data_IF_567523479732
#
_entry.id   IF_567523479732
#
_cell.length_a   1.000
_cell.length_b   1.000
_cell.length_c   1.000
_cell.angle_alpha   90.00
_cell.angle_beta   90.00
_cell.angle_gamma   90.00
#
_symmetry.space_group_name_H-M   'P 1'
#
loop_
_entity.id
_entity.type
_entity.pdbx_description
1 polymer ?
#
# COMPACT_ATOMS: atom_id res chain seq x y z
N UNK A 1 -15.53 4.84 -12.65
CA UNK A 1 -14.31 4.18 -11.85
C UNK A 1 -14.19 4.18 -10.44
N UNK A 2 -13.94 2.89 -10.24
CA UNK A 2 -13.69 3.09 -8.87
C UNK A 2 -12.67 3.66 -8.22
N UNK A 3 -13.08 4.52 -7.05
CA UNK A 3 -11.63 5.27 -6.46
C UNK A 3 -10.89 4.13 -5.61
N UNK A 4 -9.50 4.65 -6.44
CA UNK A 4 -8.33 3.90 -5.17
C UNK A 4 -8.86 3.79 -4.01
N UNK A 5 -8.36 2.58 -3.63
CA UNK A 5 -8.04 2.31 -1.90
C UNK A 5 -7.71 3.43 -1.19
N UNK A 6 -8.19 3.69 0.13
CA UNK A 6 -6.99 4.45 0.99
C UNK A 6 -6.27 3.39 1.79
N UNK A 7 -5.17 3.78 1.75
CA UNK A 7 -4.12 2.52 2.76
C UNK A 7 -3.39 2.98 3.83
N UNK A 8 -3.84 2.91 4.92
CA UNK A 8 -3.31 3.70 6.33
C UNK A 8 -1.72 2.96 6.62
N UNK A 9 -0.72 3.79 5.69
CA UNK A 9 1.12 3.34 5.71
C UNK A 9 1.07 3.40 7.98
N UNK A 10 1.59 2.29 8.36
CA UNK A 10 1.67 1.69 9.45
C UNK A 10 0.21 2.39 10.30
N UNK A 11 -0.49 2.39 10.03
CA UNK A 11 -1.61 3.47 10.72
C UNK A 11 -1.77 4.62 10.23
N UNK A 12 -2.65 5.70 10.89
CA UNK A 12 -2.54 6.95 11.12
C UNK A 12 -1.17 7.94 11.61
N UNK A 13 0.15 6.95 10.64
CA UNK A 13 1.63 7.28 11.41
C UNK A 13 1.95 9.01 11.21
N UNK A 14 1.37 9.68 10.32
CA UNK A 14 1.13 11.42 10.34
C UNK A 14 0.77 12.08 11.72
N UNK A 15 -0.10 11.56 11.83
CA UNK A 15 -0.63 12.02 13.64
C UNK A 15 -0.62 11.28 14.95
N UNK A 16 -0.08 10.05 14.77
CA UNK A 16 0.05 9.16 15.79
C UNK A 16 1.28 8.31 15.83
N UNK A 17 1.44 7.29 16.66
CA UNK A 17 3.17 6.33 16.79
C UNK A 17 3.07 5.38 15.75
N UNK A 18 3.50 5.31 14.61
CA UNK A 18 3.67 4.00 13.54
C UNK A 18 3.13 2.53 14.32
N UNK A 19 2.52 2.03 13.64
CA UNK A 19 2.34 0.42 14.30
C UNK A 19 1.70 0.25 15.78
N UNK A 20 1.04 1.57 16.45
CA UNK A 20 0.31 1.29 17.22
C UNK A 20 -1.22 0.94 17.00
N UNK A 21 -1.51 0.65 18.43
CA UNK A 21 -3.32 0.53 18.23
C UNK A 21 -4.38 2.15 18.14
N UNK A 22 -3.42 2.87 18.69
CA UNK A 22 -3.64 4.63 18.77
C UNK A 22 -4.03 5.06 17.14
N UNK A 23 -2.50 4.26 16.48
CA UNK A 23 -2.32 4.94 15.02
C UNK A 23 -3.74 4.37 13.94
N UNK A 24 -3.52 3.12 14.41
CA UNK A 24 -4.74 1.98 13.56
C UNK A 24 -5.83 2.14 13.83
N UNK A 25 -6.33 2.79 15.40
CA UNK A 25 -8.22 3.31 15.23
C UNK A 25 -8.06 4.88 15.25
N UNK A 26 -7.05 5.80 14.80
CA UNK A 26 -7.10 7.37 14.03
C UNK A 26 -7.51 7.18 12.86
N UNK A 27 -6.83 5.79 11.77
CA UNK A 27 -6.91 5.65 10.38
C UNK A 27 -8.41 5.36 10.38
N UNK A 28 -8.88 4.27 11.10
CA UNK A 28 -10.37 3.33 10.62
C UNK A 28 -11.03 4.60 10.98
N UNK A 29 -11.23 5.38 11.96
CA UNK A 29 -11.73 6.88 12.25
C UNK A 29 -12.08 7.95 10.94
N UNK A 30 -10.51 8.03 10.66
CA UNK A 30 -10.49 8.53 8.89
C UNK A 30 -10.70 8.04 8.05
N UNK A 31 -11.55 7.05 7.95
CA UNK A 31 -11.98 6.20 6.75
C UNK A 31 -11.09 5.79 5.54
N UNK A 32 -10.19 5.15 6.35
CA UNK A 32 -9.11 4.01 5.95
C UNK A 32 -9.43 3.14 5.23
N UNK A 33 -9.26 2.74 3.80
CA UNK A 33 -10.33 1.21 3.69
C UNK A 33 -9.44 -0.31 3.92
N UNK A 34 -8.21 0.13 3.82
CA UNK A 34 -6.78 -0.89 4.93
C UNK A 34 -5.89 -0.06 5.64
N UNK A 35 -5.76 -1.05 6.59
CA UNK A 35 -4.12 -0.52 7.14
C UNK A 35 -3.15 -0.93 7.29
N UNK A 36 -2.04 -0.93 6.89
CA UNK A 36 -1.07 -1.12 6.28
C UNK A 36 0.10 -1.39 7.57
N UNK A 37 0.82 -2.53 7.62
CA UNK A 37 1.37 -2.61 9.15
C UNK A 37 2.68 -3.59 8.64
N UNK A 38 3.37 -3.43 9.55
CA UNK A 38 4.63 -4.22 9.65
C UNK A 38 4.53 -5.34 10.61
N UNK A 39 4.98 -7.06 10.00
CA UNK A 39 4.75 -7.94 11.46
C UNK A 39 6.84 -8.77 11.26
N UNK A 40 7.01 -9.13 12.35
CA UNK A 40 8.28 -9.05 13.29
C UNK A 40 7.85 -10.46 14.17
N UNK A 41 8.75 -11.70 14.04
CA UNK A 41 8.36 -12.58 15.12
C UNK A 41 9.26 -11.61 16.25
N UNK A 42 9.04 -11.90 17.63
CA UNK A 42 9.85 -12.20 18.78
C UNK A 42 10.48 -13.45 19.02
N UNK A 43 11.68 -13.76 19.80
CA UNK A 43 11.85 -14.34 20.37
C UNK A 43 11.13 -16.12 20.76
N UNK A 44 9.96 -15.11 21.03
CA UNK A 44 8.93 -16.36 21.66
C UNK A 44 7.79 -17.14 20.43
N UNK A 45 8.43 -16.57 19.00
CA UNK A 45 7.39 -16.68 17.76
C UNK A 45 6.43 -15.95 18.07
N UNK A 46 5.95 -15.47 18.56
CA UNK A 46 4.56 -14.32 18.70
C UNK A 46 4.68 -13.54 17.46
N UNK A 47 3.63 -13.42 16.71
CA UNK A 47 4.06 -12.17 15.59
C UNK A 47 3.45 -10.73 16.24
N UNK A 48 4.45 -9.79 16.11
CA UNK A 48 4.31 -8.34 16.71
C UNK A 48 4.53 -7.22 15.91
N UNK A 49 3.84 -6.24 15.73
CA UNK A 49 3.52 -4.99 14.91
C UNK A 49 4.82 -3.97 14.99
N UNK A 50 5.51 -4.18 14.20
CA UNK A 50 6.83 -2.66 14.53
C UNK A 50 7.43 -3.03 13.03
N UNK A 51 7.67 -2.23 12.66
CA UNK A 51 8.38 -2.08 11.12
C UNK A 51 9.72 -2.50 11.11
N UNK A 52 10.73 -1.99 12.25
CA UNK A 52 12.56 -1.86 12.33
C UNK A 52 12.66 -3.49 12.72
N UNK A 53 13.93 -4.14 12.08
CA UNK A 53 14.65 -5.05 12.59
C UNK A 53 14.85 -4.77 14.20
N UNK A 54 14.59 -3.79 14.73
CA UNK A 54 14.90 -3.33 16.42
C UNK A 54 14.56 -2.04 17.22
N UNK A 55 13.98 -2.51 18.63
CA UNK A 55 12.98 -1.50 19.09
C UNK A 55 13.81 -0.30 19.65
N UNK A 56 15.01 0.14 19.06
CA UNK A 56 15.37 1.18 19.19
C UNK A 56 14.62 2.76 18.76
N UNK A 57 14.41 2.75 17.65
CA UNK A 57 13.59 3.96 17.34
C UNK A 57 12.26 4.54 17.90
N UNK A 58 11.73 3.61 17.99
CA UNK A 58 10.42 3.91 18.29
C UNK A 58 9.75 3.12 19.51
N UNK A 59 10.68 2.84 20.50
CA UNK A 59 10.12 2.31 21.47
C UNK A 59 11.36 2.77 22.64
N UNK A 60 11.27 2.79 23.99
CA UNK A 60 11.75 3.02 25.33
C UNK A 60 12.93 1.84 25.14
N UNK A 61 12.92 1.01 24.43
CA UNK A 61 13.73 -0.63 24.66
C UNK A 61 14.54 -0.30 23.68
N UNK A 62 16.00 -1.34 23.39
CA UNK A 62 16.71 -1.67 22.58
C UNK A 62 16.89 -3.04 22.16
N UNK A 63 17.89 -3.37 21.26
CA UNK A 63 17.58 -4.46 21.02
C UNK A 63 16.83 -5.04 19.69
N UNK A 64 17.48 -6.37 18.78
CA UNK A 64 16.68 -6.88 17.85
C UNK A 64 14.99 -7.30 18.12
N UNK A 65 13.86 -7.51 17.52
CA UNK A 65 13.06 -8.11 18.20
C UNK A 65 12.63 -9.32 17.92
N UNK A 66 13.86 -9.84 16.75
CA UNK A 66 13.40 -11.50 17.13
C UNK A 66 14.88 -11.77 18.15
N UNK A 67 15.50 -11.42 18.86
CA UNK A 67 16.20 -11.53 20.04
C UNK A 67 15.74 -11.46 21.01
N UNK A 68 14.74 -10.67 21.41
CA UNK A 68 13.69 -10.04 22.35
C UNK A 68 12.85 -10.85 22.82
N UNK A 69 12.48 -11.56 24.16
CA UNK A 69 11.15 -12.21 24.68
C UNK A 69 10.31 -11.47 24.17
N UNK A 70 8.96 -11.96 24.40
CA UNK A 70 7.98 -11.31 24.23
C UNK A 70 7.06 -10.49 24.79
N UNK A 71 7.48 -10.86 26.11
CA UNK A 71 7.36 -9.34 27.46
C UNK A 71 7.81 -8.39 27.38
N UNK A 72 9.03 -8.36 26.76
CA UNK A 72 10.09 -7.05 26.74
C UNK A 72 9.18 -6.45 25.58
N UNK A 73 8.92 -7.17 24.28
CA UNK A 73 8.84 -6.71 22.99
C UNK A 73 7.48 -5.64 23.10
N UNK A 74 6.12 -6.44 23.55
CA UNK A 74 5.18 -5.98 24.53
C UNK A 74 4.71 -5.27 25.47
N UNK A 75 5.66 -4.91 26.27
CA UNK A 75 6.24 -4.09 27.22
C UNK A 75 6.32 -2.48 27.30
N UNK A 76 7.27 -2.93 26.11
CA UNK A 76 8.01 -1.08 25.56
C UNK A 76 7.00 -0.05 25.21
N UNK A 77 7.56 0.95 25.87
CA UNK A 77 6.15 2.28 25.36
C UNK A 77 7.05 2.18 23.90
N UNK A 78 5.65 1.93 23.23
CA UNK A 78 6.08 2.39 21.37
C UNK A 78 5.26 3.86 21.23
N UNK A 79 5.19 5.15 22.02
CA UNK A 79 4.53 6.03 21.98
C UNK A 79 4.77 7.39 22.52
N UNK A 80 5.69 7.21 23.26
CA UNK A 80 6.34 8.04 24.38
C UNK A 80 7.31 9.01 23.08
N UNK A 81 7.77 8.29 22.60
CA UNK A 81 8.99 8.98 21.43
C UNK A 81 8.04 9.87 20.52
N UNK A 82 7.02 9.76 20.26
CA UNK A 82 5.94 10.67 19.35
C UNK A 82 5.62 12.11 19.64
N UNK A 83 4.87 11.70 20.86
CA UNK A 83 4.60 12.82 21.86
C UNK A 83 4.21 12.25 23.08
N UNK A 84 4.16 12.76 24.30
CA UNK A 84 4.03 12.87 25.44
C UNK A 84 2.45 11.96 25.50
N UNK A 85 1.34 12.83 24.72
CA UNK A 85 -0.28 12.25 24.53
C UNK A 85 0.29 10.47 24.47
N UNK A 86 1.07 10.29 23.84
CA UNK A 86 1.04 8.55 23.39
C UNK A 86 2.05 8.10 24.42
N UNK A 87 1.76 8.43 25.40
CA UNK A 87 2.91 7.60 26.54
C UNK A 87 2.10 6.43 27.08
N UNK A 88 2.83 5.24 27.12
CA UNK A 88 2.10 4.13 27.60
C UNK A 88 1.48 3.25 26.44
N UNK A 89 0.95 3.64 24.91
CA UNK A 89 0.97 2.96 23.60
C UNK A 89 2.11 1.62 23.81
N UNK A 90 1.99 0.52 23.12
CA UNK A 90 2.75 -0.70 23.60
C UNK A 90 3.08 -1.17 21.86
N UNK A 91 3.86 -1.91 21.64
CA UNK A 91 4.22 -2.87 20.89
C UNK A 91 2.89 -3.79 20.50
N UNK A 92 1.63 -3.30 19.50
CA UNK A 92 0.47 -4.63 19.44
C UNK A 92 1.22 -5.86 18.60
N UNK A 93 0.37 -7.34 19.15
CA UNK A 93 0.24 -8.47 18.21
C UNK A 93 -0.30 -8.29 17.31
N UNK A 94 -0.11 -9.26 16.02
CA UNK A 94 -1.47 -9.19 15.09
C UNK A 94 -2.62 -9.36 15.53
N UNK A 95 -3.10 -10.28 16.75
CA UNK A 95 -4.12 -10.66 17.06
C UNK A 95 -4.53 -9.45 17.52
N UNK A 96 -3.84 -8.38 18.70
CA UNK A 96 -4.75 -7.27 18.86
C UNK A 96 -4.96 -6.65 18.12
N UNK A 97 -4.01 -6.18 16.90
CA UNK A 97 -4.60 -5.15 15.67
C UNK A 97 -5.64 -5.85 14.69
N UNK A 98 -6.12 -7.04 14.68
CA UNK A 98 -7.32 -8.05 14.21
C UNK A 98 -7.83 -7.71 14.78
N UNK A 99 -8.31 -7.85 16.40
CA UNK A 99 -9.16 -7.40 17.38
C UNK A 99 -9.42 -6.07 16.89
N UNK A 100 -9.38 -5.09 16.66
CA UNK A 100 -9.87 -3.83 16.91
C UNK A 100 -9.97 -3.56 15.12
N UNK A 101 -9.50 -4.22 14.40
CA UNK A 101 -10.17 -4.22 12.85
C UNK A 101 -11.35 -4.98 12.83
N UNK A 102 -11.95 -5.56 13.21
CA UNK A 102 -12.86 -6.68 14.15
C UNK A 102 -14.37 -6.35 13.72
N UNK A 103 -14.11 -4.56 14.56
CA UNK A 103 -14.93 -3.72 14.83
C UNK A 103 -15.26 -2.73 13.58
N UNK A 104 -14.65 -2.98 12.77
CA UNK A 104 -14.66 -1.85 11.88
C UNK A 104 -15.17 -2.67 10.18
N UNK A 105 -16.48 -2.96 9.94
CA UNK A 105 -16.43 -4.34 9.11
C UNK A 105 -16.13 -4.15 7.78
N UNK A 106 -15.95 -2.59 6.83
CA UNK A 106 -15.78 -1.87 6.13
C UNK A 106 -14.26 -2.00 5.52
N UNK A 107 -13.73 -2.06 6.82
CA UNK A 107 -12.08 -2.09 6.80
C UNK A 107 -11.16 -3.17 6.58
N UNK A 108 -10.50 -2.95 6.17
CA UNK A 108 -8.88 -4.81 5.91
C UNK A 108 -7.74 -4.63 6.18
N UNK A 109 -6.93 -5.54 6.20
CA UNK A 109 -5.12 -5.15 6.84
C UNK A 109 -4.52 -5.65 5.18
N UNK A 110 -3.14 -4.31 5.12
CA UNK A 110 -2.49 -4.78 4.51
C UNK A 110 -1.17 -4.83 5.01
N UNK A 111 -1.26 -6.35 5.73
CA UNK A 111 0.04 -6.85 6.24
C UNK A 111 1.66 -7.60 5.58
N UNK A 112 2.35 -6.56 5.81
CA UNK A 112 3.72 -7.11 5.41
C UNK A 112 4.33 -7.92 6.75
N UNK A 113 4.73 -9.15 6.09
CA UNK A 113 5.28 -9.91 6.65
C UNK A 113 7.21 -9.76 6.64
N UNK A 114 7.89 -9.38 7.65
CA UNK A 114 9.36 -8.88 7.43
C UNK A 114 9.81 -10.47 6.98
N UNK A 115 10.92 -10.18 5.93
CA UNK A 115 12.03 -11.15 6.17
C UNK A 115 11.03 -12.79 5.48
N UNK A 116 12.48 -13.50 5.72
CA UNK A 116 12.13 -14.65 5.76
C UNK A 116 11.23 -15.62 6.65
N UNK A 117 9.86 -15.88 6.52
CA UNK A 117 9.48 -16.79 7.02
C UNK A 117 8.78 -17.80 6.74
N UNK A 118 9.27 -19.32 7.48
CA UNK A 118 8.76 -20.19 7.83
C UNK A 118 7.17 -20.46 7.58
N UNK A 119 6.92 -21.39 6.91
CA UNK A 119 5.68 -22.42 7.15
C UNK A 119 4.74 -22.36 8.04
N UNK A 120 5.21 -22.61 8.98
CA UNK A 120 4.31 -22.50 10.41
C UNK A 120 4.46 -21.58 10.86
N UNK A 121 5.29 -20.89 11.14
CA UNK A 121 4.53 -18.80 11.80
C UNK A 121 4.31 -18.21 10.91
N UNK A 122 4.50 -18.35 9.10
CA UNK A 122 3.33 -17.64 8.66
C UNK A 122 2.02 -18.36 8.59
N UNK A 123 1.56 -19.32 8.84
CA UNK A 123 0.56 -20.17 8.96
C UNK A 123 -0.33 -19.55 10.23
N UNK A 124 0.50 -19.30 11.44
CA UNK A 124 -0.14 -18.83 12.69
C UNK A 124 0.06 -17.17 13.07
N UNK A 125 0.47 -16.87 11.96
CA UNK A 125 0.27 -15.38 11.65
C UNK A 125 -0.66 -15.04 11.50
N UNK A 126 -0.81 -15.58 10.04
CA UNK A 126 -2.07 -15.92 9.34
C UNK A 126 -3.90 -16.42 10.11
N UNK A 127 -3.60 -17.15 11.02
CA UNK A 127 -4.38 -17.68 11.95
C UNK A 127 -4.54 -16.39 12.74
N UNK A 128 -4.14 -15.75 12.99
CA UNK A 128 -4.49 -14.68 13.75
C UNK A 128 -5.41 -13.51 13.44
N UNK A 129 -5.69 -13.58 12.19
CA UNK A 129 -6.37 -12.94 11.21
C UNK A 129 -8.02 -13.28 10.93
N UNK A 130 -8.28 -14.86 11.68
CA UNK A 130 -9.54 -15.06 10.58
C UNK A 130 -10.84 -15.30 12.07
N UNK A 131 -10.20 -14.87 12.95
CA UNK A 131 -11.22 -14.52 13.95
C UNK A 131 -11.92 -13.20 13.30
N UNK A 132 -13.03 -12.72 13.82
CA UNK A 132 -14.11 -11.72 13.11
C UNK A 132 -14.10 -11.54 12.06
N UNK A 133 -13.71 -12.42 10.75
CA UNK A 133 -13.49 -12.63 9.53
C UNK A 133 -12.48 -11.45 8.43
N UNK A 134 -11.56 -10.57 9.78
CA UNK A 134 -10.52 -9.67 9.76
C UNK A 134 -9.60 -10.57 7.98
N UNK A 135 -9.44 -12.09 7.84
CA UNK A 135 -8.62 -12.45 6.65
C UNK A 135 -9.13 -12.34 5.79
N UNK A 136 -10.45 -12.56 5.06
CA UNK A 136 -11.17 -12.60 4.05
C UNK A 136 -11.04 -10.87 3.38
N UNK A 137 -11.16 -9.91 4.65
CA UNK A 137 -10.89 -8.76 4.12
C UNK A 137 -9.69 -7.80 3.96
N UNK A 138 -8.14 -8.75 3.91
CA UNK A 138 -7.20 -8.35 4.17
C UNK A 138 -6.29 -9.11 3.10
N UNK A 139 -5.12 -8.34 2.76
CA UNK A 139 -4.22 -9.02 1.49
C UNK A 139 -2.68 -9.12 2.62
N UNK A 140 -2.04 -9.91 2.25
CA UNK A 140 -0.78 -10.34 2.98
C UNK A 140 0.38 -9.66 1.87
N UNK A 141 1.38 -9.28 2.29
CA UNK A 141 2.86 -8.97 1.62
C UNK A 141 3.91 -9.59 1.84
N UNK A 142 5.08 -8.97 1.43
CA UNK A 142 6.32 -8.97 1.42
C UNK A 142 7.10 -8.75 0.37
N UNK A 143 8.66 -8.13 0.67
CA UNK A 143 9.36 -8.21 -0.09
C UNK A 143 10.28 -9.02 -0.61
N UNK A 144 10.50 -10.46 0.47
CA UNK A 144 10.56 -11.93 0.64
C UNK A 144 9.67 -12.81 -0.87
N UNK A 145 10.24 -13.01 -1.84
CA UNK A 145 9.33 -13.83 -2.34
C UNK A 145 9.11 -15.60 -1.29
N UNK A 146 9.92 -15.85 -1.09
CA UNK A 146 9.79 -17.30 -0.92
C UNK A 146 8.84 -16.75 0.63
N UNK A 147 8.79 -16.09 1.44
CA UNK A 147 7.75 -15.96 2.41
C UNK A 147 6.28 -15.47 1.39
N UNK A 148 6.12 -15.06 0.42
CA UNK A 148 4.95 -14.64 -0.50
C UNK A 148 4.72 -16.04 -1.12
N UNK A 149 5.76 -16.98 -1.00
CA UNK A 149 5.59 -18.43 -1.70
C UNK A 149 4.87 -19.56 -0.66
N UNK A 150 5.57 -19.16 0.47
CA UNK A 150 4.76 -19.71 1.83
C UNK A 150 3.61 -19.70 1.94
N UNK A 151 3.31 -18.35 1.96
CA UNK A 151 1.62 -17.60 2.33
C UNK A 151 0.79 -17.87 1.36
N UNK A 152 0.80 -18.18 -0.42
CA UNK A 152 0.70 -19.26 -0.88
C UNK A 152 0.26 -20.59 -0.85
N UNK A 153 0.96 -21.37 -0.27
CA UNK A 153 0.94 -22.53 0.36
C UNK A 153 0.04 -22.86 1.54
N UNK A 154 0.16 -21.99 2.15
CA UNK A 154 -0.57 -22.33 3.85
C UNK A 154 -1.75 -21.61 4.22
N UNK A 155 -1.59 -20.10 3.24
CA UNK A 155 -2.78 -19.54 3.58
C UNK A 155 -3.75 -19.26 2.25
N UNK A 156 -3.93 -20.49 0.84
CA UNK A 156 -4.41 -19.98 -0.33
C UNK A 156 -5.90 -19.03 -0.31
N UNK A 157 -6.61 -19.03 0.87
CA UNK A 157 -7.52 -18.58 0.70
C UNK A 157 -7.78 -16.76 1.55
N UNK A 158 -6.93 -16.59 1.45
CA UNK A 158 -6.08 -15.09 1.71
C UNK A 158 -5.41 -14.38 0.39
N UNK A 159 -5.54 -13.12 0.33
CA UNK A 159 -5.09 -12.38 -1.13
C UNK A 159 -3.64 -11.98 -0.26
N UNK A 160 -2.81 -12.28 -1.68
CA UNK A 160 -1.41 -12.13 -1.87
C UNK A 160 -0.91 -10.84 -2.45
N UNK A 161 0.04 -10.23 -2.13
CA UNK A 161 0.61 -9.12 -2.82
C UNK A 161 2.13 -9.20 -2.67
N UNK A 162 2.95 -8.64 -3.76
CA UNK A 162 4.21 -8.93 -3.78
C UNK A 162 4.89 -7.26 -3.48
N UNK A 163 5.70 -6.95 -2.72
CA UNK A 163 6.43 -5.74 -2.69
C UNK A 163 7.52 -5.87 -3.44
N UNK A 164 7.76 -4.64 -4.38
CA UNK A 164 9.08 -3.99 -5.04
C UNK A 164 9.70 -2.79 -4.60
N UNK A 165 11.03 -2.82 -4.52
CA UNK A 165 11.62 -1.69 -5.26
C UNK A 165 11.53 -0.66 -5.96
N UNK A 166 10.95 -2.04 -7.44
CA UNK A 166 11.64 -1.15 -8.84
C UNK A 166 10.98 -2.15 -9.28
N UNK A 167 10.40 -2.06 -10.31
CA UNK A 167 9.77 -3.04 -11.17
C UNK A 167 10.75 -4.06 -12.13
N UNK A 168 11.81 -3.66 -12.35
CA UNK A 168 12.78 -4.58 -13.05
C UNK A 168 13.21 -5.73 -12.79
N UNK A 169 13.97 -6.44 -13.45
CA UNK A 169 15.07 -7.07 -12.98
C UNK A 169 15.26 -7.26 -11.66
N UNK A 170 15.40 -8.22 -10.94
CA UNK A 170 16.35 -8.32 -9.96
C UNK A 170 17.66 -7.94 -9.80
N UNK A 171 17.51 -6.81 -8.97
CA UNK A 171 19.43 -6.19 -8.73
C UNK A 171 20.00 -7.10 -8.14
N UNK A 172 21.54 -6.98 -8.35
CA UNK A 172 22.32 -7.83 -6.94
C UNK A 172 22.18 -6.75 -5.86
N UNK A 173 22.34 -7.18 -4.76
CA UNK A 173 22.80 -5.91 -3.39
C UNK A 173 23.60 -4.54 -3.86
N UNK A 174 25.04 -5.08 -4.52
CA UNK A 174 25.90 -3.95 -5.34
C UNK A 174 25.21 -3.23 -6.11
N UNK A 175 24.19 -3.55 -6.99
CA UNK A 175 23.38 -3.14 -7.92
C UNK A 175 22.54 -2.10 -7.25
N UNK A 176 21.60 -2.61 -6.28
CA UNK A 176 20.90 -2.02 -5.16
C UNK A 176 21.64 -0.30 -4.68
N UNK A 177 22.56 -0.49 -3.75
CA UNK A 177 23.73 0.39 -2.95
C UNK A 177 24.35 1.15 -4.18
N UNK A 178 24.31 1.18 -5.67
CA UNK A 178 24.55 1.61 -6.36
C UNK A 178 23.97 2.63 -7.05
N UNK A 179 22.20 1.83 -6.90
CA UNK A 179 21.12 2.78 -7.66
C UNK A 179 20.75 4.02 -6.39
N UNK A 180 20.84 3.32 -5.08
CA UNK A 180 20.66 4.16 -4.38
C UNK A 180 21.68 5.36 -3.50
N UNK A 181 22.72 4.92 -4.15
CA UNK A 181 24.00 6.57 -4.54
C UNK A 181 23.89 7.06 -5.76
N UNK A 182 23.36 6.75 -6.54
CA UNK A 182 22.67 7.22 -7.73
C UNK A 182 21.56 7.89 -7.97
N UNK A 183 20.72 7.54 -7.05
CA UNK A 183 19.46 8.23 -6.63
C UNK A 183 19.52 9.99 -6.18
N UNK A 184 20.54 10.14 -5.83
CA UNK A 184 21.17 11.62 -5.68
C UNK A 184 21.49 12.42 -6.59
N UNK A 185 22.22 11.58 -7.78
CA UNK A 185 22.65 12.35 -8.87
C UNK A 185 21.89 12.29 -10.53
N UNK A 186 20.98 11.22 -10.58
CA UNK A 186 20.22 11.06 -11.70
C UNK A 186 19.19 9.99 -11.45
N UNK A 187 18.22 10.27 -10.54
CA UNK A 187 16.97 9.22 -10.14
C UNK A 187 16.08 9.02 -11.28
N UNK A 188 16.30 9.41 -12.31
CA UNK A 188 15.48 8.78 -13.22
C UNK A 188 15.86 8.06 -14.04
N UNK A 189 16.95 7.57 -13.99
CA UNK A 189 17.60 6.42 -15.14
C UNK A 189 17.86 4.86 -14.37
N UNK A 190 18.16 5.51 -13.10
CA UNK A 190 18.26 4.21 -11.73
C UNK A 190 16.75 3.75 -11.36
N UNK A 191 16.25 4.28 -11.99
CA UNK A 191 14.11 3.68 -11.04
C UNK A 191 13.67 3.87 -12.73
N UNK A 192 14.25 3.71 -14.35
CA UNK A 192 13.16 3.54 -15.38
C UNK A 192 13.09 2.02 -15.32
N UNK A 193 11.99 1.83 -15.44
CA UNK A 193 11.52 0.58 -16.09
C UNK A 193 11.38 0.40 -17.49
N UNK A 194 12.29 -0.61 -18.40
CA UNK A 194 11.69 -0.74 -20.02
C UNK A 194 10.46 -0.90 -20.00
N UNK A 195 9.94 -0.59 -20.82
CA UNK A 195 8.25 -1.32 -20.77
C UNK A 195 8.45 -2.64 -21.46
N UNK A 196 7.32 -3.31 -21.12
CA UNK A 196 7.27 -4.73 -20.94
C UNK A 196 7.74 -5.17 -20.15
N UNK A 197 8.63 -5.31 -19.23
CA UNK A 197 9.53 -5.87 -18.32
C UNK A 197 8.71 -5.87 -17.18
N UNK A 198 7.86 -4.73 -16.48
CA UNK A 198 6.87 -4.75 -15.55
C UNK A 198 5.49 -5.83 -15.51
N UNK A 199 5.33 -5.50 -16.80
CA UNK A 199 3.81 -6.97 -17.22
C UNK A 199 4.77 -7.89 -17.09
N UNK A 200 5.88 -8.97 -17.90
CA UNK A 200 6.64 -10.08 -17.61
C UNK A 200 6.76 -10.79 -16.17
N UNK A 201 7.38 -9.34 -15.21
CA UNK A 201 7.92 -9.95 -13.99
C UNK A 201 6.37 -9.85 -13.06
N UNK A 202 5.24 -9.00 -14.01
CA UNK A 202 4.10 -9.26 -13.02
C UNK A 202 3.42 -10.48 -13.10
N UNK A 203 3.07 -10.99 -14.08
CA UNK A 203 2.73 -12.26 -15.05
C UNK A 203 3.54 -13.70 -14.23
N UNK A 204 4.20 -13.23 -14.22
CA UNK A 204 5.81 -14.07 -13.60
C UNK A 204 5.30 -14.28 -11.86
N UNK A 205 5.03 -13.29 -11.24
CA UNK A 205 4.48 -13.48 -9.88
C UNK A 205 2.99 -13.67 -9.68
N UNK A 206 2.45 -13.55 -10.57
CA UNK A 206 1.09 -14.69 -10.80
C UNK A 206 1.25 -15.77 -11.15
N UNK A 207 1.77 -15.98 -11.89
CA UNK A 207 1.92 -17.61 -11.80
C UNK A 207 3.13 -18.55 -10.85
N UNK A 208 3.87 -17.91 -10.38
CA UNK A 208 4.38 -18.27 -9.44
C UNK A 208 4.16 -18.23 -8.02
N UNK A 209 3.59 -17.20 -7.67
CA UNK A 209 2.89 -16.74 -6.32
C UNK A 209 1.53 -16.45 -5.95
N UNK A 210 0.81 -16.46 -7.28
CA UNK A 210 -0.61 -16.85 -6.99
C UNK A 210 -1.00 -14.96 -6.31
N UNK A 211 -0.61 -14.19 -6.43
CA UNK A 211 -0.57 -12.35 -6.16
C UNK A 211 -1.99 -11.68 -7.08
N UNK A 212 -2.43 -11.07 -6.12
CA UNK A 212 -3.68 -10.01 -6.70
C UNK A 212 -3.10 -8.47 -6.92
N UNK A 213 -1.67 -8.32 -6.16
CA UNK A 213 -1.23 -7.14 -6.40
C UNK A 213 -0.06 -7.15 -6.34
N UNK A 214 0.95 -6.05 -6.82
CA UNK A 214 2.06 -5.79 -7.22
C UNK A 214 2.33 -4.26 -7.05
N UNK A 215 3.34 -4.06 -5.43
CA UNK A 215 3.27 -2.80 -4.41
C UNK A 215 4.45 -2.47 -5.03
N UNK A 216 4.54 -1.12 -5.79
CA UNK A 216 5.73 -0.16 -6.19
C UNK A 216 6.41 0.73 -5.27
N UNK A 217 7.52 0.70 -5.19
CA UNK A 217 7.96 2.07 -4.33
C UNK A 217 7.69 3.43 -5.62
N UNK A 218 7.46 4.44 -4.75
CA UNK A 218 6.55 5.51 -5.68
C UNK A 218 7.39 6.01 -6.20
N UNK A 219 8.91 6.10 -6.04
CA UNK A 219 9.94 7.31 -6.84
C UNK A 219 10.15 5.94 -8.16
N UNK A 220 9.58 4.86 -8.24
CA UNK A 220 9.90 3.46 -9.83
C UNK A 220 8.70 4.01 -10.26
N UNK A 221 7.48 4.28 -9.58
CA UNK A 221 5.90 4.78 -10.57
C UNK A 221 6.21 6.17 -11.47
N UNK A 222 7.26 7.06 -10.53
CA UNK A 222 7.04 8.49 -11.07
C UNK A 222 8.08 8.18 -12.20
N UNK A 223 8.79 7.70 -12.09
CA UNK A 223 10.25 7.51 -13.11
C UNK A 223 9.43 6.59 -14.52
N UNK A 224 8.22 5.94 -14.50
CA UNK A 224 8.08 4.98 -14.96
C UNK A 224 6.09 4.73 -14.75
N UNK A 225 5.68 5.71 -15.26
CA UNK A 225 4.21 5.90 -14.88
C UNK A 225 3.17 4.57 -15.70
N UNK A 226 3.95 3.55 -16.71
CA UNK A 226 3.09 3.41 -17.53
C UNK A 226 3.12 1.70 -17.42
N UNK A 227 4.11 1.60 -16.01
CA UNK A 227 3.80 0.48 -15.44
C UNK A 227 3.01 0.16 -14.66
N UNK A 228 1.89 0.89 -14.45
CA UNK A 228 0.57 0.84 -13.74
C UNK A 228 -0.51 -0.16 -14.93
N UNK A 229 -0.24 0.44 -16.13
CA UNK A 229 -0.99 -0.05 -17.06
C UNK A 229 -0.71 -1.63 -17.30
N UNK A 230 1.14 -2.17 -17.10
CA UNK A 230 1.69 -3.23 -17.67
C UNK A 230 0.87 -4.13 -16.56
N UNK A 231 1.15 -4.16 -15.35
CA UNK A 231 0.36 -4.43 -13.64
C UNK A 231 -1.16 -4.72 -14.09
N UNK A 232 -1.87 -3.72 -14.65
CA UNK A 232 -3.26 -4.35 -15.16
C UNK A 232 -3.08 -5.11 -16.24
N UNK A 233 -2.00 -5.07 -17.12
CA UNK A 233 -2.42 -5.95 -18.30
C UNK A 233 -2.05 -7.09 -17.70
N UNK A 234 -1.12 -7.50 -16.80
CA UNK A 234 -1.17 -8.91 -16.26
C UNK A 234 -2.21 -9.12 -15.22
N UNK A 235 -3.22 -8.32 -14.90
CA UNK A 235 -4.46 -8.85 -14.02
C UNK A 235 -4.17 -8.66 -12.74
N UNK A 236 -2.92 -8.02 -12.14
CA UNK A 236 -3.31 -7.28 -10.35
C UNK A 236 -3.19 -6.06 -10.38
N UNK A 237 -3.23 -6.02 -9.01
CA UNK A 237 -3.86 -4.28 -8.99
C UNK A 237 -2.37 -3.70 -8.34
N UNK A 238 -2.40 -2.63 -8.13
CA UNK A 238 -1.34 -1.61 -7.61
C UNK A 238 -0.89 -0.66 -6.61
N UNK A 239 -0.78 -0.97 -5.24
CA UNK A 239 -0.56 0.23 -4.42
C UNK A 239 0.59 0.54 -4.40
N UNK A 240 1.01 1.71 -4.66
CA UNK A 240 2.45 2.68 -4.55
C UNK A 240 2.31 3.19 -3.38
N UNK A 241 3.58 2.95 -2.38
CA UNK A 241 3.85 3.43 -1.05
C UNK A 241 5.42 3.99 -1.13
N UNK A 242 5.62 5.06 -0.57
CA UNK A 242 4.58 5.74 0.78
C UNK A 242 4.49 6.99 -0.14
N UNK A 243 3.30 7.29 -0.51
CA UNK A 243 2.95 8.63 -0.87
C UNK A 243 2.19 9.51 0.15
N UNK A 244 2.63 10.79 -0.09
CA UNK A 244 1.86 11.86 1.27
C UNK A 244 1.67 12.94 0.21
N UNK A 245 2.24 13.50 -0.86
CA UNK A 245 2.36 14.44 -1.68
C UNK A 245 0.93 14.26 -2.56
N UNK A 246 0.36 15.67 -2.42
CA UNK A 246 -1.23 15.85 -3.23
C UNK A 246 -0.94 15.76 -4.68
N UNK A 247 0.36 16.44 -4.81
CA UNK A 247 0.76 16.41 -6.59
C UNK A 247 0.94 14.89 -6.88
N UNK A 248 1.66 14.06 -6.40
CA UNK A 248 1.64 12.69 -7.06
C UNK A 248 0.33 11.66 -6.61
N UNK A 249 -0.24 12.00 -5.76
CA UNK A 249 -1.57 11.68 -5.73
C UNK A 249 -2.36 12.08 -7.01
N UNK A 250 -2.76 13.22 -7.45
CA UNK A 250 -3.14 13.95 -8.76
C UNK A 250 -2.65 12.77 -9.87
N UNK A 251 -1.23 12.59 -9.72
CA UNK A 251 -0.52 11.68 -11.09
C UNK A 251 -1.06 10.26 -11.10
N UNK A 252 -1.25 9.96 -9.84
CA UNK A 252 -1.25 8.41 -9.84
C UNK A 252 -2.92 8.25 -10.38
N UNK A 253 -3.74 8.92 -9.53
CA UNK A 253 -5.29 9.26 -10.14
C UNK A 253 -5.28 9.03 -11.83
N UNK A 254 -4.45 10.17 -12.50
CA UNK A 254 -3.94 9.83 -13.88
C UNK A 254 -4.10 8.76 -14.80
N UNK A 255 -3.23 8.20 -13.91
CA UNK A 255 -2.87 6.35 -14.17
C UNK A 255 -3.65 5.64 -14.09
N UNK A 256 -4.44 5.74 -13.15
CA UNK A 256 -5.96 4.87 -12.54
C UNK A 256 -5.20 3.52 -11.45
N UNK A 257 -3.98 4.22 -10.62
CA UNK A 257 -3.50 3.44 -9.36
C UNK A 257 -5.09 2.43 -8.45
N UNK A 258 -4.56 1.71 -8.26
CA UNK A 258 -5.84 0.71 -7.21
C UNK A 258 -5.95 1.00 -5.72
N UNK A 259 -5.07 1.50 -5.48
CA UNK A 259 -4.50 1.97 -3.98
C UNK A 259 -3.92 3.03 -3.67
N UNK A 260 -3.49 3.50 -2.76
CA UNK A 260 -2.43 4.47 -2.41
C UNK A 260 -2.17 4.02 -0.51
N UNK A 261 -0.83 3.87 -0.91
CA UNK A 261 -0.28 3.69 0.61
C UNK A 261 0.28 5.04 1.24
N UNK A 262 -0.38 5.34 2.34
CA UNK A 262 -0.04 6.86 2.74
C UNK A 262 -0.09 7.45 4.32
N UNK A 263 1.14 7.60 4.76
CA UNK A 263 0.92 7.72 6.20
C UNK A 263 0.03 9.37 6.71
N UNK A 264 -0.67 9.63 5.66
CA UNK A 264 -2.02 10.89 5.56
C UNK A 264 -2.81 10.52 5.26
N UNK A 265 -3.94 8.92 5.90
CA UNK A 265 -4.77 8.82 4.87
C UNK A 265 -6.12 9.52 5.20
N UNK A 266 -6.17 10.51 6.26
CA UNK A 266 -7.26 11.38 6.09
C UNK A 266 -6.96 12.35 5.24
N UNK A 267 -6.27 12.83 4.63
CA UNK A 267 -5.97 13.89 3.49
C UNK A 267 -6.17 13.20 2.84
N UNK A 268 -5.49 11.96 2.25
CA UNK A 268 -5.88 11.25 0.80
C UNK A 268 -7.41 11.26 0.74
N UNK A 269 -8.08 11.29 2.18
CA UNK A 269 -9.77 10.99 1.58
C UNK A 269 -10.52 11.76 0.92
N UNK A 270 -10.19 13.22 1.76
CA UNK A 270 -10.62 14.10 1.57
C UNK A 270 -10.65 14.37 0.07
N UNK A 271 -8.87 14.52 -0.24
CA UNK A 271 -8.22 15.00 -1.58
C UNK A 271 -9.14 13.97 -2.65
N UNK A 272 -9.39 12.85 -2.29
CA UNK A 272 -10.16 11.49 -3.41
C UNK A 272 -11.74 12.21 -3.42
N UNK A 273 -12.18 12.57 -2.66
CA UNK A 273 -13.65 13.49 -2.51
C UNK A 273 -13.73 14.35 -3.06
N UNK A 274 -12.90 15.58 -3.19
CA UNK A 274 -13.02 16.81 -3.80
C UNK A 274 -12.43 16.14 -5.64
N UNK A 275 -11.53 14.89 -5.93
CA UNK A 275 -11.41 14.73 -6.76
C UNK A 275 -12.56 13.99 -7.87
N UNK A 276 -13.31 13.09 -7.08
CA UNK A 276 -14.18 12.91 -7.55
C UNK A 276 -15.43 13.72 -7.86
N UNK A 277 -15.37 15.25 -7.02
CA UNK A 277 -16.73 16.05 -7.43
C UNK A 277 -16.23 16.78 -8.31
N UNK A 278 -14.86 17.10 -8.92
CA UNK A 278 -14.52 17.65 -9.80
C UNK A 278 -14.33 16.64 -11.39
N UNK A 279 -13.90 15.93 -11.34
CA UNK A 279 -14.16 15.09 -11.97
C UNK A 279 -15.48 14.71 -12.63
N UNK A 280 -17.09 14.80 -12.04
CA UNK A 280 -17.79 14.71 -12.15
C UNK A 280 -18.15 15.89 -13.21
N UNK A 281 -17.93 17.15 -12.96
CA UNK A 281 -18.24 18.68 -13.19
C UNK A 281 -17.47 18.37 -14.24
N UNK A 282 -16.38 18.10 -14.67
CA UNK A 282 -15.32 18.07 -15.78
C UNK A 282 -16.07 17.41 -17.06
N UNK A 283 -16.28 16.14 -16.53
CA UNK A 283 -17.18 15.31 -17.50
C UNK A 283 -18.52 16.30 -17.81
N UNK A 284 -19.65 16.35 -17.09
CA UNK A 284 -20.56 17.71 -17.62
C UNK A 284 -20.07 18.89 -18.77
N UNK A 285 -19.14 19.03 -18.07
CA UNK A 285 -18.30 20.36 -18.91
C UNK A 285 -18.48 19.58 -20.87
N UNK A 286 -17.82 18.57 -20.63
CA UNK A 286 -16.74 18.24 -21.59
C UNK A 286 -18.23 17.57 -22.30
N UNK A 287 -19.25 16.85 -21.93
CA UNK A 287 -20.73 16.74 -22.74
C UNK A 287 -21.53 17.51 -23.48
N UNK A 288 -21.25 18.63 -22.07
CA UNK A 288 -22.00 19.99 -22.66
C UNK A 288 -21.38 20.76 -24.03
N UNK A 289 -19.73 20.57 -23.64
CA UNK A 289 -18.78 21.12 -25.25
C UNK A 289 -19.52 20.70 -26.45
N UNK A 290 -19.28 19.23 -25.95
CA UNK A 290 -19.35 18.21 -27.13
C UNK A 290 -20.94 18.35 -27.73
N UNK A 291 -22.05 18.45 -27.14
CA UNK A 291 -23.48 18.59 -27.38
C UNK A 291 -23.45 19.78 -28.47
N UNK A 292 -22.73 20.95 -27.44
CA UNK A 292 -22.22 22.47 -28.56
C UNK A 292 -22.13 22.42 -29.54
N UNK A 293 -20.73 21.72 -29.51
CA UNK A 293 -20.39 21.56 -30.99
C UNK A 293 -20.97 20.71 -31.86
N UNK A 294 -21.57 19.94 -31.54
CA UNK A 294 -22.43 18.79 -32.72
C UNK A 294 -23.55 19.50 -32.45
N UNK A 295 -24.35 20.45 -32.14
CA UNK A 295 -25.62 21.42 -32.46
C UNK A 295 -25.18 22.32 -33.48
N UNK A 296 -23.79 23.17 -33.50
CA UNK A 296 -22.86 24.24 -34.40
C UNK A 296 -22.78 23.43 -35.30
N UNK A 297 -22.38 22.16 -35.83
CA UNK A 297 -22.56 21.41 -36.86
C UNK A 297 -23.21 21.11 -37.67
N UNK A 298 -24.77 20.93 -36.86
CA UNK A 298 -26.13 20.66 -37.53
C UNK A 298 -26.58 22.19 -37.98
N UNK A 299 -26.08 23.01 -37.03
CA UNK A 299 -26.73 24.04 -37.79
C UNK A 299 -25.90 25.09 -38.95
N UNK A 300 -25.13 24.85 -38.90
CA UNK A 300 -23.87 24.97 -40.21
C UNK A 300 -24.19 24.19 -41.71
N UNK A 301 -24.69 22.94 -41.29
CA UNK A 301 -25.24 21.81 -42.59
C UNK A 301 -26.58 22.62 -43.17
N UNK A 302 -27.39 22.82 -41.84
CA UNK A 302 -29.09 23.32 -42.59
C UNK A 302 -29.00 24.48 -43.18
N UNK A 303 -27.51 25.34 -42.57
CA UNK A 303 -27.63 26.83 -43.49
C UNK A 303 -26.84 26.31 -45.03
N UNK A 304 -26.77 25.58 -45.32
CA UNK A 304 -25.86 25.55 -46.53
C UNK A 304 -26.97 24.80 -47.27
N UNK A 305 -27.77 23.95 -46.57
CA UNK A 305 -29.08 23.23 -47.73
C UNK A 305 -30.03 24.34 -48.22
N UNK A 306 -30.49 25.38 -47.13
CA UNK A 306 -31.41 26.58 -47.27
C UNK A 306 -30.57 27.65 -48.88
N UNK A 307 -29.29 27.43 -48.74
CA UNK A 307 -28.72 28.75 -49.71
C UNK A 307 -28.33 28.25 -51.11
N UNK A 308 -28.86 27.23 -51.58
CA UNK A 308 -29.03 26.44 -53.13
C UNK A 308 -30.87 27.54 -53.71
#
# INVERSE_FOLDING_TARGET
MTRPLVIAHRGYSAVAPENTLAAFEAALRAGADLLELDVHLDADGVPVVVHDDTLDRTTDTRGAVGDSPSTVVRGADAGAWFAPAFAGQRVPTLKEVAGVVARFPDAGLLVEFKGAWSRAAASAAVGSLRPGGVAARSVVQSFDRSTVAALRDVAPDVRRALLVLHPGPPMGTDELERAFRHLAQDPFTALCTPAGVAREQAERAVAELGVVAVNPYVASLVASPHVIAEYHGAGVATYPYTVDEPRIWHDLLRHRVDGIITDEPGRLRGFLEAWEVRSAQDGVLEERRDLTLAAARQGRAARRLVAV
#
